data_IF_869020531577
#
_entry.id   IF_869020531577
#
_cell.length_a   1.000
_cell.length_b   1.000
_cell.length_c   1.000
_cell.angle_alpha   90.00
_cell.angle_beta   90.00
_cell.angle_gamma   90.00
#
_symmetry.space_group_name_H-M   'P 1'
#
loop_
_entity.id
_entity.type
_entity.pdbx_description
1 polymer ?
#
# COMPACT_ATOMS: atom_id res chain seq x y z
N UNK A 1 5.45 -10.56 51.51
CA UNK A 1 3.89 -9.69 51.33
C UNK A 1 2.49 -9.56 51.79
N UNK A 2 2.16 -8.29 52.21
CA UNK A 2 1.18 -8.01 53.47
C UNK A 2 0.16 -7.59 52.49
N UNK A 3 -0.98 -8.75 52.88
CA UNK A 3 -2.07 -8.47 52.54
C UNK A 3 -3.05 -7.42 53.14
N UNK A 4 -3.54 -6.73 51.62
CA UNK A 4 -4.23 -5.28 52.59
C UNK A 4 -6.14 -5.35 52.37
N UNK A 5 -7.01 -5.68 52.75
CA UNK A 5 -8.14 -5.06 52.66
C UNK A 5 -8.95 -4.45 51.73
N UNK A 6 -9.25 -4.32 50.29
CA UNK A 6 -9.48 -3.49 49.59
C UNK A 6 -11.12 -3.32 49.58
N UNK A 7 -12.39 -3.94 49.83
CA UNK A 7 -13.38 -3.81 49.71
C UNK A 7 -13.89 -4.68 50.71
N UNK A 8 -15.33 -4.43 50.85
CA UNK A 8 -16.32 -5.34 50.92
C UNK A 8 -18.08 -5.77 50.32
N UNK A 9 -18.41 -7.27 50.70
CA UNK A 9 -19.42 -7.23 49.87
C UNK A 9 -20.47 -7.67 51.05
N UNK A 10 -21.79 -7.27 50.29
CA UNK A 10 -22.87 -7.36 51.29
C UNK A 10 -24.15 -8.29 50.10
N UNK A 11 -24.13 -9.75 50.69
CA UNK A 11 -24.94 -10.65 49.85
C UNK A 11 -26.52 -10.15 50.09
N UNK A 12 -26.78 -9.57 51.45
CA UNK A 12 -28.36 -9.27 51.89
C UNK A 12 -29.22 -8.35 50.84
N UNK A 13 -28.25 -7.25 50.67
CA UNK A 13 -28.36 -5.85 50.27
C UNK A 13 -27.98 -5.89 48.78
N UNK A 14 -27.38 -6.65 48.59
CA UNK A 14 -26.15 -6.52 46.92
C UNK A 14 -25.69 -5.56 46.61
N UNK A 15 -24.86 -5.38 47.61
CA UNK A 15 -23.79 -4.18 47.59
C UNK A 15 -22.70 -4.15 47.96
N UNK A 16 -21.87 -3.92 47.06
CA UNK A 16 -20.37 -4.00 46.69
C UNK A 16 -19.21 -2.54 46.83
N UNK A 17 -18.63 -2.46 48.00
CA UNK A 17 -17.91 -1.35 48.98
C UNK A 17 -16.58 -1.30 49.13
N UNK A 18 -16.19 -0.73 47.86
CA UNK A 18 -14.92 -0.53 47.42
C UNK A 18 -14.26 0.72 48.23
N UNK A 19 -12.99 0.43 49.21
CA UNK A 19 -12.23 1.37 49.57
C UNK A 19 -11.62 2.26 48.33
N UNK A 20 -11.78 3.63 48.28
CA UNK A 20 -11.29 4.66 47.34
C UNK A 20 -9.65 4.23 47.43
N UNK A 21 -8.83 4.28 46.30
CA UNK A 21 -7.56 3.99 46.61
C UNK A 21 -6.21 3.05 47.03
N UNK A 22 -7.04 1.85 47.70
CA UNK A 22 -6.67 1.10 47.79
C UNK A 22 -6.33 -0.20 46.41
N UNK A 23 -6.82 -0.15 45.70
CA UNK A 23 -6.88 -1.00 44.36
C UNK A 23 -5.65 -0.36 43.59
N UNK A 24 -4.44 -1.52 42.87
CA UNK A 24 -3.61 -0.54 42.52
C UNK A 24 -3.18 -1.34 41.07
N UNK A 25 -3.73 -0.92 40.37
CA UNK A 25 -3.48 -1.92 38.65
C UNK A 25 -1.65 -1.51 38.42
N UNK A 26 -0.82 -2.49 38.08
CA UNK A 26 0.17 -2.11 37.18
C UNK A 26 0.08 -1.10 36.01
N UNK A 27 -1.40 -0.84 35.31
CA UNK A 27 -1.45 0.09 34.74
C UNK A 27 -1.97 1.10 35.33
N UNK A 28 -2.85 2.39 34.24
CA UNK A 28 -3.84 3.33 34.83
C UNK A 28 -5.18 2.77 34.72
N UNK A 29 -5.59 1.78 33.82
CA UNK A 29 -6.94 0.91 33.95
C UNK A 29 -6.59 -0.53 33.83
N UNK A 30 -8.00 -0.46 34.69
CA UNK A 30 -8.46 -2.04 34.58
C UNK A 30 -8.23 -2.99 33.89
N UNK A 31 -7.33 -4.18 33.62
CA UNK A 31 -6.92 -4.77 32.55
C UNK A 31 -8.57 -5.40 31.63
N UNK A 32 -8.42 -5.46 30.53
CA UNK A 32 -9.58 -6.15 29.55
C UNK A 32 -9.52 -7.26 29.70
N UNK A 33 -10.57 -8.06 28.97
CA UNK A 33 -10.60 -9.39 29.63
C UNK A 33 -9.98 -9.90 28.02
N UNK A 34 -10.27 -8.95 26.71
CA UNK A 34 -9.81 -9.24 25.43
C UNK A 34 -9.07 -8.31 24.82
N UNK A 35 -8.20 -8.75 23.65
CA UNK A 35 -7.91 -7.76 22.79
C UNK A 35 -8.48 -7.17 21.60
N UNK A 36 -8.22 -5.94 21.30
CA UNK A 36 -9.02 -5.24 20.23
C UNK A 36 -8.48 -5.48 19.09
N UNK A 37 -8.78 -6.24 17.92
CA UNK A 37 -8.09 -6.39 16.94
C UNK A 37 -8.58 -5.33 15.79
N UNK A 38 -7.45 -4.24 15.70
CA UNK A 38 -7.45 -3.34 14.53
C UNK A 38 -6.52 -3.80 13.02
N UNK A 39 -7.96 -3.94 12.71
CA UNK A 39 -7.62 -4.60 10.91
C UNK A 39 -6.93 -3.01 10.24
N UNK A 40 -5.81 -3.28 9.31
CA UNK A 40 -4.98 -2.61 8.78
C UNK A 40 -4.52 -2.86 7.48
N UNK A 41 -4.81 -2.04 6.72
CA UNK A 41 -4.54 -1.91 5.40
C UNK A 41 -2.89 -2.03 5.03
N UNK A 42 -2.02 -2.92 4.73
CA UNK A 42 -0.78 -2.90 4.47
C UNK A 42 -0.28 -1.99 3.33
N UNK A 43 0.11 -0.97 3.35
CA UNK A 43 0.18 0.06 2.37
C UNK A 43 1.76 -0.09 1.35
N UNK A 44 1.89 -0.19 0.56
CA UNK A 44 2.72 0.76 -0.54
C UNK A 44 3.78 1.81 0.03
N UNK A 45 5.41 1.43 0.24
CA UNK A 45 5.91 2.77 0.98
C UNK A 45 6.11 3.92 -0.23
N UNK A 46 5.34 4.89 0.07
CA UNK A 46 5.44 6.11 -0.93
C UNK A 46 6.26 6.53 -1.66
N UNK A 47 7.71 6.28 -0.94
CA UNK A 47 9.82 6.85 -1.47
C UNK A 47 9.53 5.90 -2.08
N UNK A 48 9.59 4.46 -2.41
CA UNK A 48 9.73 3.00 -3.49
C UNK A 48 9.16 3.36 -4.65
N UNK A 49 7.85 3.72 -4.41
CA UNK A 49 6.73 4.10 -5.64
C UNK A 49 6.74 5.68 -6.89
N UNK A 50 7.45 6.23 -5.57
CA UNK A 50 8.11 7.56 -6.26
C UNK A 50 9.82 7.52 -7.20
N UNK A 51 10.44 6.45 -6.64
CA UNK A 51 11.69 6.19 -7.56
C UNK A 51 11.25 5.23 -8.68
N UNK A 52 10.19 4.37 -8.38
CA UNK A 52 9.66 2.97 -9.52
C UNK A 52 9.31 3.81 -10.65
N UNK A 53 8.06 5.68 -10.22
CA UNK A 53 7.65 5.86 -11.13
C UNK A 53 8.28 7.11 -12.16
N UNK A 54 9.32 7.60 -11.65
CA UNK A 54 10.35 8.38 -11.74
C UNK A 54 10.87 7.55 -13.04
N UNK A 55 11.64 6.46 -13.18
CA UNK A 55 12.36 5.72 -13.56
C UNK A 55 11.49 4.96 -15.04
N UNK A 56 10.34 4.90 -14.76
CA UNK A 56 9.02 4.44 -15.74
C UNK A 56 8.81 5.63 -16.27
N UNK A 57 9.36 7.15 -16.10
CA UNK A 57 8.60 8.11 -17.19
C UNK A 57 10.21 8.40 -17.83
N UNK A 58 11.13 8.23 -17.01
CA UNK A 58 12.31 7.99 -17.77
C UNK A 58 12.07 7.00 -19.25
N UNK A 59 12.06 6.25 -18.55
CA UNK A 59 11.70 4.76 -19.95
C UNK A 59 10.48 5.03 -20.81
N UNK A 60 9.43 6.01 -20.67
CA UNK A 60 8.73 6.20 -21.41
C UNK A 60 9.40 7.17 -22.37
N UNK A 61 10.06 8.08 -21.77
CA UNK A 61 10.64 9.19 -22.72
C UNK A 61 11.56 8.64 -23.56
N UNK A 62 12.55 7.97 -23.27
CA UNK A 62 13.36 6.93 -23.86
C UNK A 62 13.00 6.31 -25.21
N UNK A 63 11.59 5.42 -24.84
CA UNK A 63 10.82 4.74 -26.08
C UNK A 63 10.14 5.31 -27.00
N UNK A 64 10.06 7.08 -26.47
CA UNK A 64 8.70 7.64 -27.28
C UNK A 64 10.29 8.51 -28.48
N UNK A 65 11.27 8.78 -27.67
CA UNK A 65 12.36 8.85 -28.52
C UNK A 65 12.96 8.52 -29.56
N UNK A 66 12.69 6.96 -29.52
CA UNK A 66 12.95 5.54 -30.14
C UNK A 66 12.00 5.80 -30.97
N UNK A 67 11.24 5.62 -30.91
CA UNK A 67 10.06 5.51 -31.53
C UNK A 67 10.13 6.55 -32.71
N UNK A 68 10.02 7.61 -32.41
CA UNK A 68 10.12 8.95 -33.04
C UNK A 68 11.52 9.06 -34.31
N UNK A 69 12.55 8.49 -33.77
CA UNK A 69 13.70 8.32 -34.46
C UNK A 69 13.56 7.24 -35.57
N UNK A 70 12.42 5.95 -35.05
CA UNK A 70 12.32 4.96 -36.23
C UNK A 70 11.24 5.49 -37.47
N UNK A 71 10.42 6.27 -37.09
CA UNK A 71 9.38 6.59 -38.24
C UNK A 71 10.18 7.69 -38.68
N UNK A 72 11.05 8.51 -37.95
CA UNK A 72 11.25 9.51 -38.90
C UNK A 72 12.88 9.04 -40.16
N UNK A 73 13.32 8.16 -39.51
CA UNK A 73 14.05 7.36 -40.40
C UNK A 73 13.82 6.44 -41.12
N UNK A 74 12.78 5.67 -41.67
CA UNK A 74 12.15 4.59 -41.84
C UNK A 74 13.00 4.64 -43.74
N UNK A 75 13.28 5.65 -44.20
CA UNK A 75 13.65 5.49 -45.49
C UNK A 75 15.09 5.36 -45.64
N UNK A 76 16.04 5.12 -44.42
CA UNK A 76 17.25 4.45 -44.30
C UNK A 76 17.30 3.19 -45.05
N UNK A 77 18.45 2.64 -45.99
CA UNK A 77 18.90 1.53 -46.30
C UNK A 77 18.72 0.28 -45.14
N UNK A 78 19.64 1.15 -43.76
CA UNK A 78 19.83 0.36 -42.87
C UNK A 78 18.84 -0.02 -41.77
N UNK A 79 17.44 1.09 -41.63
CA UNK A 79 16.06 0.67 -41.01
C UNK A 79 15.50 -0.05 -41.56
N UNK A 80 15.58 0.14 -42.63
CA UNK A 80 14.68 -0.57 -43.78
C UNK A 80 15.34 -2.11 -44.00
N UNK A 81 16.11 -2.73 -43.59
CA UNK A 81 16.44 -4.33 -43.32
C UNK A 81 15.99 -5.10 -41.70
N UNK A 82 16.02 -3.97 -40.81
CA UNK A 82 15.98 -4.65 -39.47
C UNK A 82 13.98 -4.88 -39.45
N UNK A 83 13.20 -4.48 -40.09
CA UNK A 83 11.77 -4.62 -40.43
C UNK A 83 11.43 -3.82 -38.91
N UNK A 84 10.80 -2.45 -39.58
CA UNK A 84 10.42 -1.37 -39.16
C UNK A 84 9.15 -1.36 -38.31
N UNK A 85 7.91 -2.28 -38.90
CA UNK A 85 6.87 -2.46 -38.35
C UNK A 85 7.31 -3.65 -36.83
N UNK A 86 8.13 -4.26 -37.20
CA UNK A 86 8.68 -5.28 -35.74
C UNK A 86 9.04 -4.10 -34.64
N UNK A 87 9.98 -4.01 -34.88
CA UNK A 87 10.48 -2.61 -34.11
C UNK A 87 9.56 -1.61 -33.51
N UNK A 88 8.67 -1.44 -33.90
CA UNK A 88 7.29 -0.05 -33.84
C UNK A 88 6.67 -0.99 -32.79
N UNK A 89 6.08 -2.50 -32.87
CA UNK A 89 5.56 -3.37 -31.86
C UNK A 89 5.94 -3.67 -31.01
N UNK A 90 7.04 -3.76 -31.41
CA UNK A 90 8.24 -3.83 -30.04
C UNK A 90 8.22 -2.68 -28.74
N UNK A 91 8.03 -1.75 -29.33
CA UNK A 91 8.36 -0.22 -28.30
C UNK A 91 6.93 -0.23 -28.28
N UNK A 92 5.81 -0.24 -29.06
CA UNK A 92 4.43 -0.34 -28.12
C UNK A 92 4.35 -1.20 -27.18
N UNK A 93 4.73 -2.61 -27.27
CA UNK A 93 4.72 -3.67 -25.82
C UNK A 93 5.45 -2.88 -24.81
N UNK A 94 6.73 -2.12 -25.28
CA UNK A 94 7.69 -2.13 -23.98
C UNK A 94 6.27 -0.69 -23.45
N UNK A 95 5.94 0.10 -24.23
CA UNK A 95 5.12 1.17 -23.55
C UNK A 95 4.05 1.43 -22.52
N UNK A 96 3.30 -0.01 -23.36
CA UNK A 96 1.72 -0.86 -22.39
C UNK A 96 2.35 -1.77 -21.56
N UNK A 97 3.68 -2.23 -21.19
CA UNK A 97 4.71 -2.47 -20.16
C UNK A 97 4.54 -1.94 -19.57
N UNK A 98 5.18 -0.84 -19.31
CA UNK A 98 5.50 0.89 -18.45
C UNK A 98 4.34 1.21 -18.08
N UNK A 99 2.49 1.08 -18.48
CA UNK A 99 1.59 1.36 -18.00
C UNK A 99 1.11 0.34 -17.14
N UNK A 100 1.57 -0.79 -16.84
CA UNK A 100 1.16 -1.56 -15.87
C UNK A 100 2.25 -1.38 -14.38
N UNK A 101 3.03 -0.46 -14.48
CA UNK A 101 3.83 -0.63 -13.24
C UNK A 101 3.21 0.78 -12.29
N UNK A 102 2.16 1.74 -13.10
CA UNK A 102 1.56 2.93 -12.30
C UNK A 102 0.12 1.71 -11.92
N UNK A 103 -0.36 1.20 -12.77
CA UNK A 103 -1.13 0.08 -12.08
C UNK A 103 -1.03 -0.51 -10.92
N UNK A 104 -0.20 -0.98 -10.70
CA UNK A 104 0.42 -2.00 -9.56
C UNK A 104 0.79 -0.85 -8.41
N UNK A 105 0.94 0.38 -8.72
CA UNK A 105 1.25 1.76 -7.66
C UNK A 105 0.35 2.07 -6.77
N UNK A 106 -1.34 1.44 -7.41
CA UNK A 106 -2.86 1.51 -6.85
C UNK A 106 -2.98 0.73 -6.02
N UNK A 107 -2.86 1.43 -4.67
CA UNK A 107 -2.87 0.75 -3.54
C UNK A 107 -4.49 1.13 -3.11
N UNK A 108 -5.53 0.46 -1.74
CA UNK A 108 -6.45 0.41 -1.44
C UNK A 108 -6.80 2.06 -0.75
N UNK A 109 -5.53 2.73 -0.70
CA UNK A 109 -5.52 3.95 0.03
C UNK A 109 -5.74 4.71 -0.88
N UNK A 110 -5.29 5.07 -2.02
CA UNK A 110 -5.86 6.10 -3.32
C UNK A 110 -7.30 5.71 -4.02
N UNK A 111 -7.46 4.42 -3.99
CA UNK A 111 -8.21 3.71 -4.95
C UNK A 111 -9.73 2.91 -4.22
N UNK A 112 -10.74 3.42 -4.37
CA UNK A 112 -11.57 2.35 -3.63
C UNK A 112 -12.04 0.94 -4.20
N UNK A 113 -12.57 0.23 -2.73
CA UNK A 113 -12.53 -1.00 -3.21
C UNK A 113 -12.87 -1.32 -4.89
N UNK A 114 -14.37 -0.76 -4.55
CA UNK A 114 -14.91 -1.03 -6.48
C UNK A 114 -14.23 -1.15 -7.49
N UNK A 115 -13.15 -0.61 -7.53
CA UNK A 115 -12.52 0.42 -8.69
C UNK A 115 -11.05 -0.61 -8.60
N UNK A 116 -10.76 -0.87 -7.68
CA UNK A 116 -9.43 -1.91 -7.04
C UNK A 116 -10.12 -3.33 -8.45
N UNK A 117 -11.27 -4.05 -7.70
CA UNK A 117 -12.12 -4.95 -8.54
C UNK A 117 -12.16 -4.84 -10.10
N UNK A 118 -12.49 -3.83 -10.26
CA UNK A 118 -12.40 -3.27 -11.95
C UNK A 118 -10.96 -3.71 -12.69
N UNK A 119 -9.52 -2.89 -11.44
CA UNK A 119 -8.59 -2.86 -12.49
C UNK A 119 -7.43 -4.18 -12.14
N UNK A 120 -8.24 -5.09 -10.77
CA UNK A 120 -7.29 -6.40 -11.18
C UNK A 120 -8.00 -7.01 -12.89
#
# INVERSE_FOLDING_TARGET
>A
KKEVKVGEYNAILDSLEIINNSIKFHGKEPPKDRTIIQKQLRKISLPLYSILSALTILGMIMASAFLFFNIKNRNQKLIKMSSPYMNNLIILGGMLSYASIFLFGLDGSFVSEKTFETLC
#
